data_IF_541735285730
#
_entry.id   IF_541735285730
#
_cell.length_a   1.000
_cell.length_b   1.000
_cell.length_c   1.000
_cell.angle_alpha   90.00
_cell.angle_beta   90.00
_cell.angle_gamma   90.00
#
_symmetry.space_group_name_H-M   'P 1'
#
loop_
_entity.id
_entity.type
_entity.pdbx_description
1 polymer ?
#
# COMPACT_ATOMS: atom_id res chain seq x y z
N UNK A 1 -17.27 14.33 9.29
CA UNK A 1 -16.04 14.44 9.14
C UNK A 1 -15.54 13.90 10.30
N UNK A 2 -14.67 12.56 10.25
CA UNK A 2 -14.34 11.58 11.50
C UNK A 2 -13.10 12.46 11.53
N UNK A 3 -12.59 13.11 13.05
CA UNK A 3 -11.72 13.78 13.40
C UNK A 3 -10.64 13.18 13.70
N UNK A 4 -11.05 11.36 13.69
CA UNK A 4 -9.92 10.98 14.13
C UNK A 4 -8.47 10.90 13.16
N UNK A 5 -6.92 10.70 13.05
CA UNK A 5 -6.10 10.90 12.72
C UNK A 5 -6.52 9.52 11.73
N UNK A 6 -6.09 8.93 10.55
CA UNK A 6 -5.94 8.23 10.18
C UNK A 6 -4.50 7.09 10.55
N UNK A 7 -4.62 5.60 10.87
CA UNK A 7 -3.67 4.86 11.39
C UNK A 7 -3.42 4.01 10.63
N UNK A 8 -1.85 3.23 10.34
CA UNK A 8 -2.21 2.19 9.71
C UNK A 8 -2.64 1.23 9.91
N UNK A 9 -3.18 1.09 10.59
CA UNK A 9 -4.06 -0.68 11.41
C UNK A 9 -5.51 0.10 10.96
N UNK A 10 -5.97 1.05 10.85
CA UNK A 10 -7.23 0.90 10.49
C UNK A 10 -7.66 -0.34 9.01
N UNK A 11 -8.87 -0.35 9.44
CA UNK A 11 -9.89 -0.95 8.26
C UNK A 11 -9.94 -0.34 7.13
N UNK A 12 -10.18 -0.87 5.88
CA UNK A 12 -10.71 0.34 4.46
C UNK A 12 -11.77 0.70 4.71
N UNK A 13 -12.64 0.18 5.56
CA UNK A 13 -14.13 0.78 5.59
C UNK A 13 -13.58 2.63 6.39
N UNK A 14 -12.83 2.26 7.55
CA UNK A 14 -12.63 3.33 8.34
C UNK A 14 -11.74 4.52 7.82
N UNK A 15 -10.40 3.92 6.50
CA UNK A 15 -10.00 4.85 5.85
C UNK A 15 -10.75 5.53 4.31
N UNK A 16 -11.79 4.52 4.04
CA UNK A 16 -12.30 5.17 3.06
C UNK A 16 -13.14 6.45 3.70
N UNK A 17 -13.91 6.13 4.94
CA UNK A 17 -15.08 7.00 5.44
C UNK A 17 -13.79 8.81 5.70
N UNK A 18 -12.84 7.97 6.27
CA UNK A 18 -11.95 9.40 6.79
C UNK A 18 -11.87 10.38 5.88
N UNK A 19 -11.78 9.10 4.38
CA UNK A 19 -11.07 10.33 3.41
C UNK A 19 -11.89 11.14 2.50
N UNK A 20 -13.64 10.48 2.72
CA UNK A 20 -14.67 11.16 2.29
C UNK A 20 -14.83 10.35 0.59
N UNK A 21 -14.36 9.30 0.51
CA UNK A 21 -14.41 8.56 -0.38
C UNK A 21 -15.86 7.96 -0.85
N UNK A 22 -16.45 7.68 -2.19
CA UNK A 22 -17.32 6.88 -2.56
C UNK A 22 -16.77 5.89 -2.93
N UNK A 23 -17.96 4.70 -3.00
CA UNK A 23 -17.00 3.36 -3.20
C UNK A 23 -16.24 3.11 -4.76
N UNK A 24 -16.68 3.93 -5.41
CA UNK A 24 -15.93 3.56 -6.51
C UNK A 24 -14.80 4.77 -6.66
N UNK A 25 -14.36 5.50 -5.83
CA UNK A 25 -13.18 5.99 -5.87
C UNK A 25 -12.35 5.49 -4.53
N UNK A 26 -12.69 4.78 -3.93
CA UNK A 26 -12.24 3.72 -2.95
C UNK A 26 -11.38 2.47 -3.99
N UNK A 27 -11.85 2.11 -4.83
CA UNK A 27 -11.74 1.18 -5.33
C UNK A 27 -10.57 1.92 -6.61
N UNK A 28 -10.70 2.97 -6.93
CA UNK A 28 -9.89 3.66 -7.69
C UNK A 28 -8.50 3.99 -6.63
N UNK A 29 -8.49 4.26 -5.61
CA UNK A 29 -7.85 4.22 -4.83
C UNK A 29 -6.79 3.20 -4.62
N UNK A 30 -7.92 1.98 -4.58
CA UNK A 30 -6.92 0.98 -4.34
C UNK A 30 -5.76 0.15 -5.35
N UNK A 31 -6.71 0.54 -6.42
CA UNK A 31 -6.22 -0.05 -8.05
C UNK A 31 -4.87 1.12 -8.18
N UNK A 32 -4.53 2.25 -8.16
CA UNK A 32 -3.81 3.38 -7.69
C UNK A 32 -2.39 2.57 -6.98
N UNK A 33 -2.66 2.46 -5.69
CA UNK A 33 -1.82 1.79 -4.91
C UNK A 33 -1.18 0.60 -5.27
N UNK A 34 -1.82 -0.43 -5.43
CA UNK A 34 -1.16 -1.52 -6.51
C UNK A 34 -0.56 -1.05 -7.57
N UNK A 35 -0.59 -0.13 -8.50
CA UNK A 35 0.08 0.27 -9.69
C UNK A 35 1.16 1.22 -9.27
N UNK A 36 1.21 2.02 -8.45
CA UNK A 36 2.26 2.76 -7.80
C UNK A 36 3.44 1.94 -7.07
N UNK A 37 2.88 0.73 -6.58
CA UNK A 37 3.82 -0.11 -5.63
C UNK A 37 5.01 -1.02 -6.86
N UNK A 38 4.16 -1.43 -7.59
CA UNK A 38 4.30 -2.33 -9.19
C UNK A 38 5.40 -1.84 -9.77
N UNK A 39 5.25 -0.67 -10.21
CA UNK A 39 5.70 0.44 -10.86
C UNK A 39 7.37 0.62 -10.53
N UNK A 40 6.89 1.12 -9.05
CA UNK A 40 8.17 1.80 -8.36
C UNK A 40 8.85 0.35 -7.99
N UNK A 41 8.62 -0.83 -7.81
CA UNK A 41 9.18 -1.98 -7.29
C UNK A 41 10.28 -2.31 -8.68
N UNK A 42 9.45 -2.17 -9.97
CA UNK A 42 10.03 -2.24 -11.47
C UNK A 42 11.36 -1.68 -11.60
N UNK A 43 11.06 -0.29 -11.55
CA UNK A 43 11.97 0.44 -11.44
C UNK A 43 12.87 1.01 -10.89
N UNK A 44 12.59 0.22 -9.26
CA UNK A 44 13.92 0.26 -8.28
C UNK A 44 14.37 -0.97 -7.88
N UNK A 45 14.47 -2.20 -8.44
CA UNK A 45 14.74 -3.32 -8.06
C UNK A 45 15.22 -3.68 -6.73
N UNK A 46 16.49 -2.91 -6.50
CA UNK A 46 17.33 -3.26 -5.23
C UNK A 46 17.42 -2.55 -4.26
N UNK A 47 16.33 -1.20 -4.12
CA UNK A 47 15.41 -0.63 -3.38
C UNK A 47 14.84 -1.42 -1.90
N UNK A 48 14.94 -1.14 -0.72
CA UNK A 48 15.01 -1.25 0.51
C UNK A 48 12.75 -1.61 0.75
N UNK A 49 12.50 -0.49 -0.26
CA UNK A 49 11.11 -0.74 -0.57
C UNK A 49 10.46 -2.20 -1.20
N UNK A 50 11.00 -2.15 -2.42
CA UNK A 50 11.30 -3.31 -2.79
C UNK A 50 11.85 -5.07 -2.46
N UNK A 51 12.52 -4.85 -1.44
CA UNK A 51 12.86 -5.54 -1.13
C UNK A 51 11.97 -6.40 0.12
N UNK A 52 11.51 -7.42 -0.62
CA UNK A 52 10.20 -8.62 0.21
C UNK A 52 10.83 -8.91 1.62
N UNK A 53 11.62 -9.13 2.16
CA UNK A 53 12.28 -9.33 3.28
C UNK A 53 11.93 -8.02 4.55
N UNK A 54 12.71 -6.97 3.89
CA UNK A 54 12.45 -5.71 5.02
C UNK A 54 11.38 -5.20 5.56
N UNK A 55 11.20 -5.03 6.44
CA UNK A 55 10.01 -4.74 7.16
C UNK A 55 9.59 -3.15 7.33
N UNK A 56 8.91 -2.91 7.48
CA UNK A 56 8.08 -1.25 7.21
C UNK A 56 9.20 -0.10 7.53
N UNK A 57 9.39 -0.76 8.81
CA UNK A 57 10.24 0.50 9.65
C UNK A 57 12.07 0.27 9.17
N UNK A 58 12.23 -0.80 8.49
CA UNK A 58 13.21 -0.68 7.86
C UNK A 58 13.57 -0.05 6.74
N UNK A 59 12.47 0.27 6.26
CA UNK A 59 12.62 1.50 4.61
C UNK A 59 12.97 2.36 5.10
N UNK A 60 13.77 3.41 4.37
CA UNK A 60 14.24 4.46 4.57
C UNK A 60 13.24 5.29 4.03
N UNK A 61 12.98 6.39 5.02
CA UNK A 61 12.56 7.22 4.52
C UNK A 61 12.07 8.20 3.81
N UNK A 62 13.22 8.21 3.06
CA UNK A 62 12.99 8.98 1.33
C UNK A 62 13.00 8.43 0.28
N UNK A 63 12.47 6.45 1.11
CA UNK A 63 11.57 5.70 -0.28
C UNK A 63 10.56 6.30 0.02
N UNK A 64 10.27 6.06 1.20
CA UNK A 64 8.75 5.81 1.43
C UNK A 64 8.21 7.16 0.92
N UNK A 65 8.74 8.15 1.27
CA UNK A 65 8.31 9.67 1.02
C UNK A 65 8.27 9.85 -0.81
N UNK A 66 9.16 9.34 -1.28
CA UNK A 66 8.95 9.44 -3.00
C UNK A 66 7.63 8.23 -3.03
N UNK A 67 7.50 7.41 -3.12
CA UNK A 67 6.21 6.52 -3.23
C UNK A 67 5.09 7.48 -2.75
N UNK A 68 5.18 7.33 -1.83
CA UNK A 68 3.78 8.87 -0.99
C UNK A 68 3.39 9.88 -2.10
N UNK A 69 4.88 10.31 -2.37
CA UNK A 69 3.94 11.45 -3.80
C UNK A 69 4.12 10.96 -4.99
N UNK A 70 4.82 10.10 -5.37
CA UNK A 70 4.22 8.99 -6.37
C UNK A 70 2.18 8.68 -6.51
N UNK A 71 1.97 8.54 -5.42
CA UNK A 71 0.67 8.11 -5.14
C UNK A 71 0.09 9.51 -5.05
N UNK A 72 0.63 10.47 -4.47
CA UNK A 72 -0.48 11.54 -4.16
C UNK A 72 -0.44 12.59 -5.84
N UNK A 73 0.35 12.42 -6.50
CA UNK A 73 0.29 13.53 -7.54
C UNK A 73 -0.76 12.15 -9.02
N UNK A 74 -0.68 11.23 -8.83
CA UNK A 74 -1.58 10.28 -9.81
C UNK A 74 -3.36 10.27 -8.94
N UNK A 75 -3.25 10.54 -7.54
CA UNK A 75 -5.05 10.80 -6.96
C UNK A 75 -5.14 12.16 -7.36
N UNK A 76 -4.37 13.23 -7.49
CA UNK A 76 -4.50 14.61 -7.53
C UNK A 76 -4.99 15.31 -9.03
N UNK A 77 -4.00 14.11 -10.03
CA UNK A 77 -4.57 14.24 -11.46
C UNK A 77 -5.51 13.30 -11.76
N UNK A 78 -6.01 12.51 -11.41
CA UNK A 78 -7.01 11.66 -11.29
C UNK A 78 -8.32 12.63 -10.63
N UNK A 79 -8.63 13.88 -10.28
CA UNK A 79 -9.32 14.45 -8.77
C UNK A 79 -10.14 13.49 -8.43
N UNK A 80 -9.46 12.53 -7.42
CA UNK A 80 -9.85 11.20 -6.73
C UNK A 80 -10.64 12.15 -5.28
N UNK A 81 -9.91 13.02 -4.90
CA UNK A 81 -10.53 13.16 -3.75
C UNK A 81 -10.90 14.47 -3.25
N UNK A 82 -12.39 14.75 -2.87
CA UNK A 82 -13.20 15.66 -2.39
C UNK A 82 -12.23 16.92 -2.39
N UNK A 83 -12.73 18.63 -2.91
CA UNK A 83 -11.57 19.49 -2.69
C UNK A 83 -11.20 19.64 -1.30
N UNK A 84 -12.62 19.29 -0.19
CA UNK A 84 -12.43 19.48 0.80
C UNK A 84 -11.40 18.85 2.18
N UNK A 85 -10.97 17.65 1.23
CA UNK A 85 -10.01 16.75 1.72
C UNK A 85 -9.03 17.06 2.09
N UNK A 86 -7.99 17.28 3.72
CA UNK A 86 -7.40 18.24 3.69
C UNK A 86 -5.82 17.34 3.21
N UNK A 87 -4.92 17.94 3.28
CA UNK A 87 -3.53 17.14 2.53
C UNK A 87 -3.16 16.21 3.58
N UNK A 88 -2.78 16.84 4.63
CA UNK A 88 -2.32 15.86 5.66
C UNK A 88 -3.12 14.51 5.82
N UNK A 89 -4.51 14.84 5.94
CA UNK A 89 -5.66 13.49 5.40
C UNK A 89 -5.15 12.59 4.42
N UNK A 90 -5.21 13.11 3.40
CA UNK A 90 -4.80 12.74 2.20
C UNK A 90 -3.67 11.40 2.39
N UNK A 91 -2.35 12.35 2.45
CA UNK A 91 -1.07 11.83 2.58
C UNK A 91 -0.91 10.41 3.67
N UNK A 92 -1.62 10.73 4.92
CA UNK A 92 -1.97 9.72 5.93
C UNK A 92 -2.77 8.84 5.15
N UNK A 93 -3.70 8.79 4.83
CA UNK A 93 -4.64 7.80 3.63
C UNK A 93 -3.44 6.61 2.68
N UNK A 94 -3.22 7.74 1.73
CA UNK A 94 -2.19 7.04 1.07
C UNK A 94 -0.87 6.44 1.85
N UNK A 95 -0.58 6.51 2.86
CA UNK A 95 0.88 5.96 3.58
C UNK A 95 0.11 4.80 3.83
N UNK A 96 -1.25 4.65 5.07
CA UNK A 96 -1.55 3.73 5.20
C UNK A 96 -1.78 2.38 4.03
N UNK A 97 -2.68 2.73 2.80
CA UNK A 97 -2.94 2.09 2.34
C UNK A 97 -1.96 1.81 1.69
N UNK A 98 -0.45 2.11 0.88
CA UNK A 98 0.79 1.56 0.91
C UNK A 98 1.77 0.53 1.65
N UNK A 99 1.35 0.60 2.52
CA UNK A 99 1.53 -0.19 4.05
C UNK A 99 0.75 -1.14 3.59
N UNK A 100 -0.29 -1.54 3.33
CA UNK A 100 -1.06 -2.37 3.25
C UNK A 100 -0.99 -3.46 2.30
N UNK A 101 -0.88 -2.77 0.97
CA UNK A 101 -0.21 -3.14 -0.32
C UNK A 101 0.71 -3.61 0.11
N UNK A 102 1.93 -3.17 0.38
CA UNK A 102 3.16 -3.83 0.54
C UNK A 102 3.29 -5.10 1.64
N UNK A 103 2.42 -4.99 2.70
CA UNK A 103 2.35 -6.07 3.36
C UNK A 103 1.64 -7.50 2.51
N UNK A 104 0.61 -7.05 1.91
CA UNK A 104 0.16 -7.95 1.43
C UNK A 104 0.91 -8.79 0.00
N UNK A 105 2.02 -8.18 -0.84
CA UNK A 105 2.71 -8.31 -1.07
C UNK A 105 3.98 -9.13 -0.80
N UNK A 106 4.17 -8.84 0.21
CA UNK A 106 5.14 -9.67 1.24
C UNK A 106 4.94 -10.94 1.55
N UNK A 107 3.67 -10.69 2.40
CA UNK A 107 2.75 -12.52 2.47
C UNK A 107 2.88 -13.57 1.46
N UNK A 108 2.05 -12.59 0.32
CA UNK A 108 1.86 -13.53 -0.83
C UNK A 108 3.66 -13.56 -1.76
N UNK A 109 4.21 -12.79 -1.83
CA UNK A 109 5.52 -13.54 -2.30
C UNK A 109 6.08 -14.50 -1.38
N UNK A 110 6.33 -14.60 -0.28
CA UNK A 110 6.67 -15.29 0.68
C UNK A 110 6.35 -16.23 0.96
N UNK A 111 5.11 -16.38 0.45
CA UNK A 111 4.30 -18.19 0.22
C UNK A 111 4.59 -18.35 -0.79
N UNK A 112 4.41 -18.24 -1.99
CA UNK A 112 5.24 -18.79 -2.93
C UNK A 112 6.53 -19.27 -3.59
N UNK A 113 7.54 -18.61 -2.76
CA UNK A 113 8.82 -18.91 -2.30
C UNK A 113 9.04 -19.97 -1.69
N UNK A 114 7.84 -20.55 -0.52
CA UNK A 114 8.49 -21.51 0.15
C UNK A 114 7.74 -22.76 -0.61
N UNK A 115 8.71 -23.82 -1.10
CA UNK A 115 8.78 -24.71 -1.86
C UNK A 115 7.41 -25.75 -0.92
N UNK A 116 6.28 -26.33 -2.10
CA UNK A 116 5.30 -27.17 -1.36
C UNK A 116 6.52 -28.45 -0.35
N UNK A 117 6.39 -28.74 0.46
CA UNK A 117 7.04 -29.71 0.48
C UNK A 117 5.67 -31.06 0.84
N UNK A 118 5.66 -31.18 -0.89
CA UNK A 118 5.18 -32.66 -1.16
C UNK A 118 6.22 -34.05 -1.36
N UNK A 119 6.12 -34.81 -0.66
CA UNK A 119 6.42 -35.99 -1.07
C UNK A 119 6.90 -36.82 -0.03
N UNK A 120 6.37 -37.22 1.68
CA UNK A 120 7.04 -38.55 1.77
C UNK A 120 6.26 -39.94 1.73
N UNK A 121 5.47 -40.39 0.76
CA UNK A 121 5.07 -41.47 1.16
C UNK A 121 6.21 -42.20 1.23
N UNK A 122 6.37 -42.91 1.92
CA UNK A 122 7.29 -43.85 2.67
C UNK A 122 6.38 -44.90 3.09
N UNK A 123 6.30 -45.71 2.48
CA UNK A 123 5.60 -47.15 2.46
C UNK A 123 6.73 -48.66 2.69
N UNK A 124 5.74 -48.94 4.54
CA UNK A 124 6.50 -50.20 4.19
C UNK A 124 5.75 -51.13 5.28
#
# INVERSE_FOLDING_TARGET
MSTTPIRLRDSPAQVQEKLGLSNRQFDNFKNFARRVHGEYCAAHPNSKWADVNAVWTAVPEPEKLDVIRLMYNLCTDSNLFPPTTARNVIEAGIEQRLHQVRRTWQQTSRTRTRPSAQGDDGGS
#
